data_IF_063447127083
#
_entry.id   IF_063447127083
#
_cell.length_a   1.000
_cell.length_b   1.000
_cell.length_c   1.000
_cell.angle_alpha   90.00
_cell.angle_beta   90.00
_cell.angle_gamma   90.00
#
_symmetry.space_group_name_H-M   'P 1'
#
loop_
_entity.id
_entity.type
_entity.pdbx_description
1 polymer ?
#
# COMPACT_ATOMS: atom_id res chain seq x y z
N UNK A 1 41.37 -12.04 26.76
CA UNK A 1 42.82 -11.11 26.92
C UNK A 1 42.37 -9.58 26.56
N UNK A 2 41.74 -9.36 27.30
CA UNK A 2 42.17 -7.92 28.73
C UNK A 2 41.65 -6.83 28.24
N UNK A 3 40.61 -5.97 28.53
CA UNK A 3 40.44 -5.12 29.95
C UNK A 3 40.96 -3.98 29.77
N UNK A 4 40.03 -2.89 30.31
CA UNK A 4 39.71 -1.88 31.50
C UNK A 4 38.48 -0.94 30.75
N UNK A 5 37.68 -0.86 31.68
CA UNK A 5 37.53 -0.31 33.29
C UNK A 5 38.22 0.78 33.81
N UNK A 6 37.12 1.90 33.69
CA UNK A 6 36.97 2.90 34.85
C UNK A 6 36.01 3.47 34.72
N UNK A 7 35.65 3.89 36.36
CA UNK A 7 34.82 4.54 36.52
C UNK A 7 34.98 5.78 37.53
N UNK A 8 34.39 6.95 37.46
CA UNK A 8 34.50 7.97 38.59
C UNK A 8 33.09 8.48 39.07
N UNK A 9 33.36 8.37 40.23
CA UNK A 9 32.08 8.61 41.20
C UNK A 9 32.42 10.23 41.84
N UNK A 10 31.39 10.88 42.08
CA UNK A 10 31.57 12.25 43.05
C UNK A 10 30.41 13.28 42.86
N UNK A 11 29.53 13.63 43.61
CA UNK A 11 29.24 13.71 45.13
C UNK A 11 28.31 14.77 45.19
N UNK A 12 27.52 14.82 46.26
CA UNK A 12 26.58 15.59 46.71
C UNK A 12 26.97 16.85 47.20
N UNK A 13 26.08 18.32 47.20
CA UNK A 13 25.70 18.69 48.59
C UNK A 13 24.41 19.66 48.44
N UNK A 14 23.83 19.39 49.41
CA UNK A 14 22.65 19.80 50.22
C UNK A 14 22.84 21.25 50.31
N UNK A 15 21.29 21.81 50.55
CA UNK A 15 21.37 23.66 50.90
C UNK A 15 19.98 24.22 51.22
N UNK A 16 19.11 23.81 51.99
CA UNK A 16 17.96 24.11 52.45
C UNK A 16 17.76 25.46 52.85
N UNK A 17 17.21 26.34 52.29
CA UNK A 17 17.02 27.76 53.38
C UNK A 17 15.48 27.97 53.38
N UNK A 18 15.04 27.80 54.22
CA UNK A 18 13.58 28.05 54.83
C UNK A 18 13.35 29.40 55.38
N UNK A 19 12.27 30.10 54.37
CA UNK A 19 11.86 31.34 54.98
C UNK A 19 10.34 31.93 54.96
N UNK A 20 9.54 31.59 55.63
CA UNK A 20 8.52 32.15 56.19
C UNK A 20 8.12 33.58 56.55
N UNK A 21 6.98 33.97 56.03
CA UNK A 21 6.95 35.17 56.57
C UNK A 21 4.95 35.06 55.71
N UNK A 22 4.30 35.86 56.53
CA UNK A 22 2.64 35.87 56.57
C UNK A 22 2.95 37.29 56.14
N UNK A 23 1.10 36.95 55.96
CA UNK A 23 0.01 38.36 56.23
C UNK A 23 -0.27 39.45 55.14
N UNK A 24 -1.05 39.37 54.00
CA UNK A 24 -2.50 40.16 54.31
C UNK A 24 -3.39 40.27 53.62
N UNK A 25 -4.44 39.93 53.44
CA UNK A 25 -5.68 39.76 52.84
C UNK A 25 -6.41 41.31 52.22
N UNK A 26 -6.58 40.92 50.66
CA UNK A 26 -7.71 41.70 50.71
C UNK A 26 -8.38 41.29 49.35
N UNK A 27 -9.75 40.88 49.67
CA UNK A 27 -10.37 40.22 48.60
C UNK A 27 -11.12 40.92 46.99
N UNK A 28 -11.24 40.10 46.39
CA UNK A 28 -12.07 40.45 45.02
C UNK A 28 -12.24 39.18 44.26
N UNK A 29 -13.43 39.14 44.01
CA UNK A 29 -14.78 37.85 43.46
C UNK A 29 -13.73 38.16 42.43
N UNK A 30 -13.59 36.93 42.41
CA UNK A 30 -13.52 36.32 40.75
C UNK A 30 -14.80 34.97 40.36
N UNK A 31 -14.96 35.57 39.60
CA UNK A 31 -16.03 34.43 39.43
C UNK A 31 -15.68 32.53 38.46
N UNK A 32 -16.09 31.63 38.85
CA UNK A 32 -15.85 30.67 39.03
C UNK A 32 -15.08 30.00 36.99
N UNK A 33 -13.73 29.56 36.76
CA UNK A 33 -13.66 29.70 35.91
C UNK A 33 -14.20 28.06 34.92
N UNK A 34 -14.85 28.16 34.15
CA UNK A 34 -15.70 26.95 33.10
C UNK A 34 -14.44 26.01 33.34
N UNK A 35 -14.62 24.98 33.66
CA UNK A 35 -13.81 23.79 33.21
C UNK A 35 -12.90 23.96 31.81
N UNK A 36 -11.71 23.93 31.74
CA UNK A 36 -11.38 23.95 30.37
C UNK A 36 -11.24 22.08 29.84
N UNK A 37 -12.00 22.02 28.78
CA UNK A 37 -12.47 20.96 27.86
C UNK A 37 -10.46 20.60 27.79
N UNK A 38 -9.57 19.89 28.48
CA UNK A 38 -8.21 19.22 28.29
C UNK A 38 -8.59 18.65 27.48
N UNK A 39 -7.91 18.21 25.95
CA UNK A 39 -8.17 17.62 24.76
C UNK A 39 -7.63 16.57 25.68
N UNK A 40 -8.01 14.86 25.58
CA UNK A 40 -7.75 13.76 26.49
C UNK A 40 -6.03 14.17 25.16
N UNK A 41 -5.15 13.56 27.03
CA UNK A 41 -3.44 13.63 26.35
C UNK A 41 -3.28 12.11 25.33
N UNK A 42 -2.46 12.73 24.37
CA UNK A 42 -2.54 11.61 23.30
C UNK A 42 -1.30 10.49 23.36
N UNK A 43 -1.20 10.06 24.22
CA UNK A 43 -0.03 9.03 24.40
C UNK A 43 -1.09 7.58 25.86
N UNK A 44 -2.40 8.19 26.60
CA UNK A 44 -2.62 6.82 26.96
C UNK A 44 -2.98 5.16 25.86
N UNK A 45 -2.56 4.62 26.07
CA UNK A 45 -2.54 3.25 25.36
C UNK A 45 -4.00 2.77 25.80
N UNK A 46 -4.61 2.52 24.84
CA UNK A 46 -5.45 1.21 25.34
C UNK A 46 -5.49 0.10 25.61
N UNK A 47 -6.01 -0.36 26.40
CA UNK A 47 -5.13 -2.17 26.73
C UNK A 47 -6.42 -3.04 25.69
N UNK A 48 -6.13 -3.82 25.64
CA UNK A 48 -6.93 -5.23 24.82
C UNK A 48 -6.82 -6.23 25.00
N UNK A 49 -7.56 -7.31 25.52
CA UNK A 49 -7.73 -8.44 25.40
C UNK A 49 -8.34 -9.54 24.29
N UNK A 50 -7.22 -9.92 23.78
CA UNK A 50 -8.30 -11.12 22.86
C UNK A 50 -7.84 -12.52 22.76
N UNK A 51 -8.88 -13.00 23.00
CA UNK A 51 -8.86 -14.60 23.42
C UNK A 51 -9.70 -15.33 22.26
N UNK A 52 -9.67 -16.94 22.11
CA UNK A 52 -10.08 -17.83 20.93
C UNK A 52 -9.86 -19.26 21.74
N UNK A 53 -11.28 -19.82 20.98
CA UNK A 53 -10.82 -21.26 21.35
C UNK A 53 -11.57 -21.81 19.82
N UNK A 54 -10.77 -22.72 19.28
CA UNK A 54 -10.78 -23.08 17.72
C UNK A 54 -10.86 -24.28 17.57
N UNK A 55 -11.64 -25.10 16.93
CA UNK A 55 -11.04 -26.84 16.19
C UNK A 55 -10.05 -26.75 15.16
N UNK A 56 -9.20 -27.03 15.66
CA UNK A 56 -7.94 -27.39 14.14
C UNK A 56 -6.87 -26.37 15.19
N UNK A 57 -6.49 -25.90 15.71
CA UNK A 57 -5.50 -25.21 16.34
C UNK A 57 -4.58 -26.16 16.99
N UNK A 58 -3.35 -26.14 16.39
CA UNK A 58 -1.93 -26.96 16.78
C UNK A 58 -1.46 -26.45 18.28
N UNK A 59 -1.24 -26.97 18.35
CA UNK A 59 -0.20 -27.28 19.81
C UNK A 59 0.85 -26.36 19.82
N UNK A 60 1.15 -25.23 20.18
CA UNK A 60 2.53 -24.44 19.98
C UNK A 60 2.63 -23.60 18.67
N UNK A 61 1.56 -24.01 18.12
CA UNK A 61 1.00 -22.92 16.67
C UNK A 61 0.89 -21.11 17.69
N UNK A 62 1.83 -20.47 16.76
CA UNK A 62 1.27 -18.82 16.39
C UNK A 62 0.33 -18.28 16.10
N UNK A 63 -0.27 -17.34 16.91
CA UNK A 63 -1.36 -16.52 16.51
C UNK A 63 -0.66 -15.09 16.62
N UNK A 64 -0.77 -14.56 15.50
CA UNK A 64 -0.32 -13.08 15.66
C UNK A 64 -1.68 -12.39 15.14
N UNK A 65 -1.39 -10.55 15.59
CA UNK A 65 -2.07 -9.76 15.14
C UNK A 65 -1.57 -8.67 14.50
N UNK A 66 -2.00 -8.33 13.34
CA UNK A 66 -1.40 -7.19 12.32
C UNK A 66 -2.47 -6.38 12.46
N UNK A 67 -1.64 -5.08 12.20
CA UNK A 67 -2.53 -3.83 12.27
C UNK A 67 -1.99 -3.04 11.02
N UNK A 68 -2.56 -2.76 9.65
CA UNK A 68 -1.58 -2.29 9.02
C UNK A 68 -1.67 -0.90 9.22
N UNK A 69 -2.40 0.12 9.73
CA UNK A 69 -2.87 1.40 9.60
C UNK A 69 -1.79 1.55 11.08
N UNK A 70 -0.67 0.90 11.51
CA UNK A 70 0.24 1.15 12.40
C UNK A 70 1.92 1.15 12.06
N UNK A 71 1.50 0.45 10.81
CA UNK A 71 2.80 -0.18 10.15
C UNK A 71 3.81 1.03 9.68
N UNK A 72 5.47 1.18 9.61
CA UNK A 72 5.93 2.43 8.71
C UNK A 72 5.85 2.05 8.32
N UNK A 73 5.62 1.06 7.45
CA UNK A 73 6.11 0.86 5.68
C UNK A 73 5.06 -0.14 5.73
N UNK A 74 3.79 -0.15 4.83
CA UNK A 74 2.84 -1.26 4.14
C UNK A 74 3.32 -2.14 3.79
N UNK A 75 4.43 -2.22 3.15
CA UNK A 75 5.28 -3.83 2.43
C UNK A 75 5.58 -4.62 3.80
N UNK A 76 5.79 -4.01 5.06
CA UNK A 76 6.38 -4.94 6.19
C UNK A 76 5.97 -4.64 7.38
N UNK A 77 4.23 -5.28 7.32
CA UNK A 77 3.86 -5.19 8.70
C UNK A 77 3.84 -5.87 9.51
N UNK A 78 4.94 -5.76 10.75
CA UNK A 78 5.08 -6.58 11.84
C UNK A 78 3.90 -6.48 12.78
N UNK A 79 3.48 -8.06 13.34
CA UNK A 79 2.65 -8.14 14.68
C UNK A 79 3.15 -6.93 15.58
N UNK A 80 1.95 -6.52 16.03
CA UNK A 80 1.47 -5.48 17.38
C UNK A 80 1.51 -6.59 18.29
N UNK A 81 1.47 -8.16 18.17
CA UNK A 81 1.17 -8.50 19.34
C UNK A 81 1.24 -10.06 18.86
N UNK A 82 1.56 -11.77 19.72
CA UNK A 82 1.82 -12.87 19.43
C UNK A 82 1.06 -13.68 20.65
N UNK A 83 0.83 -15.15 20.36
CA UNK A 83 0.31 -15.90 21.37
C UNK A 83 0.71 -16.79 20.88
N UNK A 84 1.05 -18.13 21.57
CA UNK A 84 1.37 -19.33 21.34
C UNK A 84 -0.13 -20.34 21.65
N UNK A 85 -0.41 -21.20 21.38
CA UNK A 85 -1.85 -21.97 21.26
C UNK A 85 -1.56 -23.09 22.50
N UNK A 86 -2.34 -23.05 23.43
CA UNK A 86 -2.44 -24.15 24.44
C UNK A 86 -3.86 -24.86 24.58
N UNK A 87 -4.13 -26.09 24.31
CA UNK A 87 -5.03 -26.65 24.73
C UNK A 87 -6.31 -26.63 23.46
N UNK A 88 -5.71 -25.95 22.44
CA UNK A 88 -6.66 -25.59 21.28
C UNK A 88 -7.42 -24.02 21.48
N UNK A 89 -6.69 -22.79 22.56
CA UNK A 89 -6.80 -21.71 22.79
C UNK A 89 -5.61 -21.19 22.85
N UNK A 90 -6.08 -19.71 22.60
CA UNK A 90 -5.07 -18.55 22.90
C UNK A 90 -5.58 -17.34 24.02
N UNK A 91 -4.85 -16.29 24.30
CA UNK A 91 -5.03 -15.46 24.54
C UNK A 91 -4.15 -14.32 24.34
N UNK A 92 -4.31 -13.13 23.63
CA UNK A 92 -3.25 -12.37 23.27
C UNK A 92 -3.63 -11.00 23.97
N UNK A 93 -2.65 -10.41 24.44
CA UNK A 93 -2.59 -8.80 24.96
C UNK A 93 -1.97 -7.61 24.31
N UNK A 94 -2.48 -6.24 24.71
CA UNK A 94 -1.76 -5.21 23.68
C UNK A 94 -2.49 -3.90 24.27
N UNK A 95 -1.89 -3.30 23.76
CA UNK A 95 -2.78 -1.96 23.94
C UNK A 95 -2.33 -1.39 22.14
N UNK A 96 -3.42 -0.50 22.12
CA UNK A 96 -3.25 0.56 20.82
C UNK A 96 -3.71 1.94 21.23
N UNK A 97 -2.90 2.90 20.37
CA UNK A 97 -3.54 4.52 20.43
C UNK A 97 -5.16 4.39 20.62
N UNK A 98 -5.41 4.20 19.95
CA UNK A 98 -7.03 4.27 19.29
C UNK A 98 -7.46 3.24 18.65
N UNK A 99 -8.87 3.00 18.87
CA UNK A 99 -9.45 1.76 17.67
C UNK A 99 -9.02 1.74 16.51
N UNK A 100 -8.56 0.26 16.03
CA UNK A 100 -8.17 0.31 14.42
C UNK A 100 -8.49 -1.05 13.78
N UNK A 101 -8.23 -0.79 12.23
CA UNK A 101 -8.93 -2.45 11.81
C UNK A 101 -7.39 -3.34 12.23
N UNK A 102 -7.88 -4.21 12.26
CA UNK A 102 -6.60 -5.59 12.82
C UNK A 102 -7.12 -6.87 12.00
N UNK A 103 -5.79 -7.53 11.44
CA UNK A 103 -6.01 -8.60 11.04
C UNK A 103 -5.64 -10.02 12.38
N UNK A 104 -6.12 -11.10 12.65
CA UNK A 104 -5.70 -11.15 13.52
C UNK A 104 -5.37 -13.16 12.46
N UNK A 105 -4.32 -13.65 12.33
CA UNK A 105 -3.71 -14.53 11.86
C UNK A 105 -3.76 -15.55 12.59
N UNK A 106 -3.83 -16.76 12.25
CA UNK A 106 -4.60 -18.00 13.29
C UNK A 106 -3.82 -19.65 12.83
N UNK A 107 -2.45 -19.23 12.12
CA UNK A 107 -1.86 -20.53 11.55
C UNK A 107 -2.48 -20.41 9.77
N UNK A 108 -2.12 -21.58 9.58
CA UNK A 108 -2.12 -21.89 7.61
C UNK A 108 -3.37 -21.28 7.66
N UNK A 109 -3.17 -20.10 7.04
CA UNK A 109 -4.20 -19.20 5.96
C UNK A 109 -5.41 -18.93 6.93
N UNK A 110 -5.94 -19.56 7.94
CA UNK A 110 -7.19 -18.63 9.16
C UNK A 110 -7.21 -17.71 9.27
N UNK A 111 -7.89 -16.51 8.98
CA UNK A 111 -7.60 -15.15 9.56
C UNK A 111 -9.08 -14.67 10.10
N UNK A 112 -8.86 -13.38 11.07
CA UNK A 112 -10.13 -13.33 11.60
C UNK A 112 -9.94 -12.05 11.74
N UNK A 113 -11.46 -11.02 10.99
CA UNK A 113 -11.25 -9.45 10.90
C UNK A 113 -11.54 -9.02 12.13
N UNK A 114 -10.96 -8.07 13.05
CA UNK A 114 -11.82 -7.27 14.45
C UNK A 114 -11.08 -5.97 13.83
N UNK A 115 -11.73 -4.98 14.73
CA UNK A 115 -11.17 -3.66 15.51
C UNK A 115 -10.78 -3.88 16.43
N UNK A 116 -9.37 -3.40 16.62
CA UNK A 116 -8.49 -3.66 17.79
C UNK A 116 -9.02 -2.32 18.81
N UNK A 117 -9.62 -2.77 19.95
CA UNK A 117 -10.34 -1.56 21.02
C UNK A 117 -9.86 -2.25 22.15
N UNK A 118 -10.37 -1.19 23.03
CA UNK A 118 -10.35 -1.39 24.84
C UNK A 118 -10.64 -2.64 25.25
N UNK A 119 -10.41 -3.28 25.72
CA UNK A 119 -11.44 -4.40 26.37
C UNK A 119 -11.42 -5.62 25.99
N UNK A 120 -12.68 -6.55 26.14
CA UNK A 120 -12.03 -8.16 25.56
C UNK A 120 -13.54 -8.59 24.44
N UNK A 121 -12.10 -9.45 23.60
CA UNK A 121 -12.82 -9.81 22.32
C UNK A 121 -12.75 -10.67 22.23
N UNK A 122 -13.52 -11.95 22.08
CA UNK A 122 -13.82 -13.29 21.81
C UNK A 122 -13.44 -13.94 20.12
N UNK A 123 -13.04 -14.63 19.77
CA UNK A 123 -12.73 -15.21 18.53
C UNK A 123 -13.28 -16.63 18.29
N UNK A 124 -14.03 -17.06 17.42
CA UNK A 124 -15.30 -18.17 17.23
C UNK A 124 -15.13 -18.80 16.35
N UNK A 125 -15.74 -19.91 16.22
CA UNK A 125 -16.42 -20.33 14.65
C UNK A 125 -17.18 -19.80 14.69
N UNK A 126 -17.19 -18.92 13.00
CA UNK A 126 -18.42 -18.15 12.66
C UNK A 126 -19.01 -19.42 11.10
N UNK A 127 -19.89 -19.40 10.49
CA UNK A 127 -20.49 -20.00 8.96
C UNK A 127 -19.47 -19.71 7.95
N UNK A 128 -18.31 -18.55 8.06
CA UNK A 128 -17.63 -18.19 7.29
C UNK A 128 -16.37 -18.27 7.15
N UNK A 129 -15.77 -19.07 8.73
CA UNK A 129 -14.50 -19.25 8.95
C UNK A 129 -14.76 -18.61 10.63
N UNK A 130 -13.33 -18.10 11.20
CA UNK A 130 -13.41 -17.41 12.47
C UNK A 130 -13.82 -15.94 12.34
N UNK A 131 -14.45 -15.37 13.63
CA UNK A 131 -15.01 -14.73 13.66
C UNK A 131 -14.84 -14.12 14.96
N UNK A 132 -14.47 -12.59 15.05
CA UNK A 132 -14.50 -11.67 16.45
C UNK A 132 -15.55 -11.32 16.79
N UNK A 133 -16.04 -11.36 18.13
CA UNK A 133 -17.08 -10.47 18.56
C UNK A 133 -16.72 -10.13 20.00
N UNK A 134 -17.60 -9.25 20.64
CA UNK A 134 -17.71 -8.72 21.49
C UNK A 134 -16.80 -7.27 21.99
N UNK A 135 -16.71 -6.87 20.90
CA UNK A 135 -16.13 -5.60 20.66
C UNK A 135 -17.50 -4.87 19.91
N UNK A 136 -17.49 -3.26 21.21
CA UNK A 136 -18.43 -2.50 20.44
C UNK A 136 -18.34 -2.21 18.90
N UNK A 137 -17.14 -1.78 18.52
CA UNK A 137 -16.56 -1.06 16.95
C UNK A 137 -16.46 -2.64 16.50
N UNK A 138 -15.96 -3.58 16.71
CA UNK A 138 -16.21 -4.74 16.11
C UNK A 138 -17.20 -5.31 15.34
N UNK A 139 -18.02 -5.35 16.60
CA UNK A 139 -19.87 -5.67 16.02
C UNK A 139 -20.49 -5.49 15.08
N UNK A 140 -19.83 -3.89 15.01
CA UNK A 140 -20.88 -2.86 14.24
C UNK A 140 -19.39 -2.79 12.74
N UNK A 141 -18.38 -2.76 12.40
CA UNK A 141 -17.84 -2.67 11.73
C UNK A 141 -18.17 -4.45 10.84
N UNK A 142 -17.57 -5.39 11.50
CA UNK A 142 -17.86 -6.67 10.85
C UNK A 142 -18.98 -7.40 11.19
N UNK A 143 -20.18 -6.89 11.98
CA UNK A 143 -21.61 -7.65 12.17
C UNK A 143 -21.90 -8.12 11.18
N UNK A 144 -21.98 -7.64 9.62
CA UNK A 144 -22.46 -8.12 8.24
C UNK A 144 -21.59 -9.79 8.30
N UNK A 145 -20.45 -10.16 8.52
CA UNK A 145 -20.01 -11.55 8.43
C UNK A 145 -20.77 -12.34 9.01
N UNK A 146 -21.64 -12.57 9.31
CA UNK A 146 -22.42 -13.05 9.85
C UNK A 146 -24.35 -12.74 9.93
N UNK A 147 -24.58 -11.94 9.19
CA UNK A 147 -25.64 -11.65 8.34
C UNK A 147 -25.87 -13.14 7.53
N UNK A 148 -27.45 -13.57 7.71
CA UNK A 148 -27.71 -14.41 6.74
C UNK A 148 -27.52 -13.98 5.15
N UNK A 149 -28.10 -13.10 5.34
CA UNK A 149 -27.99 -12.50 3.43
C UNK A 149 -26.76 -12.44 2.93
N UNK A 150 -25.93 -12.01 3.85
CA UNK A 150 -24.21 -11.73 3.46
C UNK A 150 -23.66 -13.35 3.58
N UNK A 151 -24.03 -14.78 4.24
CA UNK A 151 -23.69 -15.77 4.30
C UNK A 151 -24.32 -15.90 3.11
N UNK A 152 -25.20 -15.98 2.61
CA UNK A 152 -25.90 -17.14 1.85
C UNK A 152 -24.84 -16.24 0.25
N UNK A 153 -25.06 -15.07 0.33
CA UNK A 153 -24.20 -14.55 -0.98
C UNK A 153 -22.94 -15.28 -1.10
N UNK A 154 -22.17 -15.31 0.10
CA UNK A 154 -20.74 -15.38 0.08
C UNK A 154 -20.22 -16.86 -0.41
N UNK A 155 -21.49 -18.14 0.29
CA UNK A 155 -21.58 -19.48 -0.24
C UNK A 155 -21.78 -19.59 -1.78
N UNK A 156 -22.63 -19.00 -2.25
CA UNK A 156 -23.10 -19.07 -3.74
C UNK A 156 -21.85 -18.51 -4.78
N UNK A 157 -21.45 -17.12 -4.41
CA UNK A 157 -19.73 -16.56 -5.10
C UNK A 157 -19.02 -17.76 -4.97
N UNK A 158 -18.90 -18.24 -3.77
CA UNK A 158 -17.48 -19.28 -3.35
C UNK A 158 -17.93 -20.53 -4.64
N UNK A 159 -19.43 -20.99 -4.62
CA UNK A 159 -19.51 -22.01 -5.69
C UNK A 159 -19.61 -21.43 -6.67
N UNK A 160 -19.59 -20.39 -7.15
CA UNK A 160 -19.52 -20.10 -8.65
C UNK A 160 -18.49 -20.41 -8.78
N UNK A 161 -17.43 -19.84 -8.24
CA UNK A 161 -15.94 -19.50 -8.73
C UNK A 161 -15.24 -21.18 -8.79
N UNK A 162 -15.88 -21.99 -7.58
CA UNK A 162 -15.81 -23.18 -7.40
C UNK A 162 -16.03 -24.23 -9.16
N UNK A 163 -17.34 -24.13 -9.29
CA UNK A 163 -17.28 -24.47 -10.85
C UNK A 163 -16.80 -23.84 -11.60
N UNK A 164 -16.84 -22.27 -11.62
CA UNK A 164 -16.07 -21.65 -12.71
C UNK A 164 -14.81 -22.52 -13.25
N UNK A 165 -13.75 -22.71 -12.45
CA UNK A 165 -12.56 -22.61 -12.53
C UNK A 165 -11.84 -23.98 -11.90
N UNK A 166 -12.66 -25.28 -11.52
CA UNK A 166 -11.98 -26.44 -10.85
C UNK A 166 -11.19 -27.38 -12.08
N UNK A 167 -11.93 -27.20 -13.22
CA UNK A 167 -11.77 -27.64 -14.55
C UNK A 167 -11.15 -26.99 -16.25
N UNK A 168 -10.47 -25.90 -15.46
CA UNK A 168 -10.30 -25.11 -16.85
C UNK A 168 -8.70 -25.39 -16.88
N UNK A 169 -8.16 -25.41 -18.25
CA UNK A 169 -7.19 -25.32 -18.69
C UNK A 169 -6.53 -23.67 -18.56
N UNK A 170 -5.99 -23.24 -17.34
CA UNK A 170 -5.06 -21.85 -17.17
C UNK A 170 -4.42 -21.51 -18.16
N UNK A 171 -3.68 -21.83 -19.16
CA UNK A 171 -3.67 -21.77 -20.43
C UNK A 171 -4.45 -21.36 -20.91
N UNK A 172 -5.88 -21.78 -21.51
CA UNK A 172 -6.61 -21.27 -22.21
C UNK A 172 -7.61 -19.83 -22.06
N UNK A 173 -6.68 -18.50 -22.30
CA UNK A 173 -7.34 -17.49 -22.36
C UNK A 173 -8.73 -17.32 -22.93
N UNK A 174 -9.79 -17.76 -23.66
CA UNK A 174 -10.65 -17.63 -24.08
C UNK A 174 -11.64 -18.73 -22.65
N UNK A 175 -11.18 -19.94 -22.44
CA UNK A 175 -12.16 -20.29 -21.13
C UNK A 175 -12.00 -19.15 -19.84
N UNK A 176 -10.49 -19.06 -19.69
CA UNK A 176 -10.07 -18.60 -18.59
C UNK A 176 -11.70 -16.92 -18.65
N UNK A 177 -11.24 -16.50 -19.59
CA UNK A 177 -12.41 -15.03 -19.68
C UNK A 177 -13.84 -15.88 -19.37
N UNK A 178 -14.00 -16.89 -19.92
CA UNK A 178 -15.48 -17.22 -20.10
C UNK A 178 -15.75 -17.21 -18.48
N UNK A 179 -14.64 -18.04 -17.47
CA UNK A 179 -15.19 -18.68 -16.28
C UNK A 179 -15.24 -17.12 -15.48
N UNK A 180 -14.07 -16.25 -15.87
CA UNK A 180 -14.25 -14.90 -15.12
C UNK A 180 -15.50 -14.19 -15.07
N UNK A 181 -16.13 -14.09 -16.62
CA UNK A 181 -17.56 -13.52 -16.65
C UNK A 181 -18.44 -14.68 -16.59
N UNK A 182 -18.75 -15.89 -16.25
CA UNK A 182 -19.28 -16.29 -15.22
C UNK A 182 -19.74 -16.04 -13.76
N UNK A 183 -18.80 -15.88 -13.36
CA UNK A 183 -18.54 -15.46 -11.57
C UNK A 183 -19.43 -14.11 -11.56
N UNK A 184 -19.22 -13.30 -12.30
CA UNK A 184 -19.43 -11.82 -12.26
C UNK A 184 -20.86 -11.47 -11.61
N UNK A 185 -21.86 -12.00 -11.78
CA UNK A 185 -23.22 -11.90 -10.92
C UNK A 185 -23.44 -12.13 -9.62
N UNK A 186 -22.44 -13.52 -9.42
CA UNK A 186 -22.54 -14.11 -8.04
C UNK A 186 -21.54 -12.91 -7.22
N UNK A 187 -20.19 -12.17 -7.87
CA UNK A 187 -19.22 -11.06 -7.11
C UNK A 187 -20.02 -9.89 -6.48
N UNK A 188 -21.15 -9.97 -7.51
CA UNK A 188 -21.93 -8.58 -7.39
C UNK A 188 -23.00 -8.50 -6.43
N UNK A 189 -23.38 -9.42 -6.36
CA UNK A 189 -24.57 -10.13 -5.71
C UNK A 189 -23.83 -9.49 -3.91
N UNK A 190 -22.86 -10.52 -3.88
CA UNK A 190 -21.70 -10.47 -2.85
C UNK A 190 -21.23 -8.99 -2.27
N UNK A 191 -20.92 -7.90 -3.46
CA UNK A 191 -20.32 -6.61 -3.44
C UNK A 191 -21.69 -5.75 -2.77
N UNK A 192 -22.82 -6.25 -3.20
CA UNK A 192 -24.14 -5.13 -3.14
C UNK A 192 -24.62 -5.14 -1.62
N UNK A 193 -24.86 -6.92 -1.14
CA UNK A 193 -25.03 -7.05 0.41
C UNK A 193 -23.80 -6.17 0.93
N UNK A 194 -22.74 -6.38 1.25
CA UNK A 194 -21.67 -5.77 1.86
C UNK A 194 -21.87 -4.41 1.82
N UNK A 195 -22.16 -3.76 0.63
CA UNK A 195 -22.35 -2.23 0.25
C UNK A 195 -23.49 -1.63 0.90
N UNK A 196 -24.29 -2.43 1.16
CA UNK A 196 -26.16 -1.94 1.87
C UNK A 196 -25.66 -1.94 3.20
N UNK A 197 -24.96 -2.78 3.57
CA UNK A 197 -25.00 -2.97 5.04
C UNK A 197 -24.07 -1.61 5.35
N UNK A 198 -22.55 -1.52 4.73
CA UNK A 198 -21.65 -0.18 4.51
C UNK A 198 -22.57 1.06 4.94
N UNK A 199 -23.41 1.19 3.84
CA UNK A 199 -23.80 2.20 3.61
C UNK A 199 -24.96 2.58 4.61
N UNK A 200 -25.93 1.94 5.11
CA UNK A 200 -26.58 1.83 6.35
C UNK A 200 -25.71 2.54 7.66
N UNK A 201 -24.72 2.06 8.01
CA UNK A 201 -23.62 2.94 9.11
C UNK A 201 -23.85 3.93 8.43
N UNK A 202 -22.84 4.48 6.94
CA UNK A 202 -22.77 5.45 6.82
C UNK A 202 -23.50 6.68 6.56
N UNK A 203 -24.53 6.59 5.98
CA UNK A 203 -25.86 7.53 6.16
C UNK A 203 -26.22 7.38 7.21
N UNK A 204 -26.65 6.65 8.26
CA UNK A 204 -27.19 6.75 9.71
C UNK A 204 -26.49 7.39 10.52
N UNK A 205 -27.09 7.51 11.45
CA UNK A 205 -26.81 8.17 12.95
C UNK A 205 -25.71 7.50 13.54
N UNK A 206 -24.69 6.19 12.38
CA UNK A 206 -23.20 6.03 13.30
C UNK A 206 -22.49 6.85 14.08
N UNK A 207 -21.32 6.37 15.26
CA UNK A 207 -20.25 7.12 15.61
C UNK A 207 -19.43 7.69 14.52
N UNK A 208 -18.67 9.04 14.42
CA UNK A 208 -18.22 8.82 13.25
C UNK A 208 -16.60 8.69 13.94
N UNK A 209 -16.00 7.74 14.00
CA UNK A 209 -15.26 6.74 14.19
C UNK A 209 -15.33 5.69 13.59
N UNK A 210 -16.88 4.86 13.77
CA UNK A 210 -17.33 3.51 13.27
C UNK A 210 -17.32 3.86 11.99
N UNK A 211 -17.86 5.52 11.33
CA UNK A 211 -17.93 5.77 9.87
C UNK A 211 -16.78 5.65 9.57
N UNK A 212 -15.70 6.36 10.21
CA UNK A 212 -14.28 6.43 9.70
C UNK A 212 -13.33 4.75 9.37
N UNK A 213 -13.83 3.74 10.47
CA UNK A 213 -13.66 2.52 10.48
C UNK A 213 -14.21 1.38 9.13
N UNK A 214 -15.64 1.47 9.45
CA UNK A 214 -16.07 1.64 7.59
C UNK A 214 -15.70 2.03 6.26
N UNK A 215 -15.45 2.71 6.76
CA UNK A 215 -14.61 3.64 5.26
C UNK A 215 -13.33 3.11 5.07
N UNK A 216 -12.38 2.77 5.64
CA UNK A 216 -11.34 2.03 5.69
C UNK A 216 -10.97 0.45 5.11
N UNK A 217 -12.21 -0.18 5.42
CA UNK A 217 -12.58 -1.64 4.84
C UNK A 217 -13.39 -1.25 3.53
N UNK A 218 -13.89 -0.24 2.95
CA UNK A 218 -14.75 -0.24 2.15
C UNK A 218 -14.03 0.03 0.82
N UNK A 219 -13.82 -0.85 -0.25
CA UNK A 219 -12.96 -1.03 -1.54
C UNK A 219 -13.82 0.52 -2.54
N UNK A 220 -15.35 0.78 -2.38
CA UNK A 220 -16.37 1.12 -3.13
C UNK A 220 -15.92 2.57 -2.77
N UNK A 221 -14.78 3.16 -1.96
CA UNK A 221 -14.30 4.57 -2.06
C UNK A 221 -14.35 5.60 -3.04
N UNK A 222 -14.49 4.73 -4.48
CA UNK A 222 -14.59 5.48 -5.91
C UNK A 222 -15.76 5.67 -5.70
N UNK A 223 -17.07 5.24 -5.62
CA UNK A 223 -18.08 6.06 -5.70
C UNK A 223 -18.56 7.77 -5.24
N UNK A 224 -17.55 8.43 -4.38
CA UNK A 224 -17.34 9.58 -3.62
C UNK A 224 -16.53 10.05 -4.67
N UNK A 225 -17.11 11.48 -5.12
CA UNK A 225 -15.88 12.60 -5.59
C UNK A 225 -14.91 12.67 -5.22
N UNK A 226 -13.64 13.48 -5.36
CA UNK A 226 -12.63 13.63 -4.93
C UNK A 226 -13.37 14.91 -3.63
N UNK A 227 -13.74 15.52 -3.95
CA UNK A 227 -14.33 17.16 -2.77
C UNK A 227 -15.19 16.20 -1.66
N UNK A 228 -16.06 15.11 -2.03
CA UNK A 228 -16.74 14.47 -1.04
C UNK A 228 -15.82 13.77 -0.55
N UNK A 229 -14.74 13.19 -0.88
CA UNK A 229 -13.62 12.22 0.31
C UNK A 229 -12.86 13.23 1.12
N UNK A 230 -12.71 14.47 0.42
CA UNK A 230 -11.49 15.53 1.49
C UNK A 230 -13.10 16.05 2.10
N UNK A 231 -14.19 16.22 1.73
CA UNK A 231 -14.95 16.97 2.82
C UNK A 231 -15.15 15.77 4.24
N UNK A 232 -15.38 14.97 3.69
CA UNK A 232 -15.14 13.75 5.23
C UNK A 232 -14.20 13.43 5.60
N UNK A 233 -12.99 13.33 5.19
CA UNK A 233 -11.51 13.51 6.03
C UNK A 233 -11.51 14.72 6.79
N UNK A 234 -12.40 15.49 6.66
CA UNK A 234 -11.69 17.23 6.99
C UNK A 234 -12.63 16.82 8.47
N UNK A 235 -13.63 16.58 8.02
CA UNK A 235 -15.06 16.18 9.20
C UNK A 235 -14.06 15.12 10.22
N UNK A 236 -13.54 13.88 9.86
CA UNK A 236 -13.01 12.64 10.81
C UNK A 236 -12.07 13.49 11.78
N UNK A 237 -11.16 14.42 10.64
CA UNK A 237 -9.81 15.12 11.45
C UNK A 237 -10.43 15.89 12.27
N UNK A 238 -11.12 16.72 11.98
CA UNK A 238 -12.07 17.60 13.10
C UNK A 238 -12.71 16.95 14.74
N UNK A 239 -12.97 16.14 14.46
CA UNK A 239 -13.58 15.13 15.51
C UNK A 239 -12.97 14.21 16.45
N UNK A 240 -11.73 13.47 15.29
CA UNK A 240 -10.80 12.07 15.80
C UNK A 240 -9.48 12.68 16.06
N UNK A 241 -9.47 13.79 15.67
CA UNK A 241 -7.94 14.41 15.31
C UNK A 241 -6.90 13.74 14.41
N UNK A 242 -5.89 13.28 15.34
CA UNK A 242 -4.77 12.51 14.23
C UNK A 242 -5.17 10.95 14.20
N UNK A 243 -5.92 10.88 14.09
CA UNK A 243 -6.45 9.14 13.77
C UNK A 243 -5.38 8.42 12.77
N UNK A 244 -4.35 7.22 12.92
CA UNK A 244 -4.03 6.84 11.92
C UNK A 244 -4.57 6.72 10.81
N UNK A 245 -5.83 6.02 10.56
CA UNK A 245 -6.26 5.86 9.35
C UNK A 245 -6.68 7.60 8.91
N UNK A 246 -6.94 7.94 8.98
CA UNK A 246 -7.02 10.04 8.98
C UNK A 246 -5.82 10.06 8.12
N UNK A 247 -4.34 9.80 8.67
CA UNK A 247 -3.28 10.09 8.69
C UNK A 247 -2.89 9.58 7.35
N UNK A 248 -3.08 7.98 7.23
CA UNK A 248 -3.32 7.67 6.34
C UNK A 248 -3.85 8.07 4.91
N UNK A 249 -5.08 8.60 5.07
CA UNK A 249 -5.69 8.75 4.10
C UNK A 249 -5.59 10.10 3.41
N UNK A 250 -5.03 10.85 4.12
CA UNK A 250 -4.44 11.71 4.04
C UNK A 250 -3.17 11.61 2.93
N UNK A 251 -2.32 10.85 3.75
CA UNK A 251 -0.85 10.64 3.11
C UNK A 251 -1.43 10.47 1.39
N UNK A 252 -2.24 8.76 1.49
CA UNK A 252 -3.15 8.59 0.22
C UNK A 252 -3.19 9.73 -0.98
N UNK A 253 -4.24 10.55 -0.38
CA UNK A 253 -5.10 11.19 -1.03
C UNK A 253 -3.63 12.56 -1.80
N UNK A 254 -2.32 12.95 -0.85
CA UNK A 254 -1.64 13.63 -1.49
C UNK A 254 -0.53 13.05 -2.34
N UNK A 255 -0.07 11.45 -2.31
CA UNK A 255 0.54 10.88 -3.21
C UNK A 255 -0.41 10.78 -4.69
N UNK A 256 -1.69 10.50 -4.55
CA UNK A 256 -2.51 10.91 -5.71
C UNK A 256 -2.49 12.07 -6.36
N UNK A 257 -2.33 13.67 -5.57
CA UNK A 257 -2.62 14.23 -6.12
C UNK A 257 -1.22 14.58 -6.89
N UNK A 258 0.16 14.63 -6.44
CA UNK A 258 0.94 14.17 -6.98
C UNK A 258 1.50 13.29 -7.99
N UNK A 259 0.35 12.15 -8.06
CA UNK A 259 0.64 11.08 -9.62
C UNK A 259 -0.24 11.98 -10.42
N UNK A 260 -1.12 12.96 -10.52
CA UNK A 260 -1.92 13.31 -11.33
C UNK A 260 -1.21 14.50 -11.35
N UNK A 261 -0.78 15.45 -10.76
CA UNK A 261 0.00 16.68 -11.51
C UNK A 261 1.39 16.00 -12.58
N UNK A 262 1.83 14.78 -12.32
CA UNK A 262 3.09 13.86 -13.08
C UNK A 262 2.44 13.43 -13.97
N UNK A 263 1.05 12.68 -14.41
CA UNK A 263 0.45 12.29 -15.39
C UNK A 263 0.12 13.55 -16.47
N UNK A 264 -0.22 14.77 -15.55
CA UNK A 264 -0.65 16.10 -16.45
C UNK A 264 0.90 16.63 -17.08
N UNK A 265 1.82 16.46 -16.71
CA UNK A 265 3.19 16.71 -17.09
C UNK A 265 3.45 15.74 -18.09
N UNK A 266 3.75 14.61 -17.61
CA UNK A 266 3.85 13.01 -18.63
C UNK A 266 3.31 12.34 -19.18
N UNK A 267 1.75 13.20 -19.31
CA UNK A 267 0.88 12.02 -20.13
C UNK A 267 1.49 11.78 -21.33
N UNK A 268 0.27 11.23 -22.15
CA UNK A 268 0.51 10.98 -23.59
C UNK A 268 0.14 12.09 -24.16
N UNK A 269 0.63 12.64 -25.16
CA UNK A 269 0.37 14.08 -26.19
C UNK A 269 1.72 14.79 -25.56
N UNK A 270 2.48 14.64 -23.99
CA UNK A 270 2.76 15.63 -23.28
C UNK A 270 4.67 15.48 -24.21
N UNK A 271 5.77 16.60 -24.16
CA UNK A 271 7.08 16.19 -24.63
C UNK A 271 7.93 15.91 -23.08
N UNK A 272 8.69 14.98 -23.22
CA UNK A 272 9.64 14.31 -22.17
C UNK A 272 9.95 15.43 -21.58
N UNK A 273 10.84 14.67 -20.76
CA UNK A 273 11.84 15.45 -20.12
C UNK A 273 13.01 14.96 -20.18
N UNK A 274 14.40 16.02 -20.66
CA UNK A 274 15.49 15.36 -20.64
C UNK A 274 16.36 15.11 -19.56
N UNK A 275 16.98 13.83 -19.53
CA UNK A 275 17.84 13.19 -18.28
C UNK A 275 19.06 12.48 -19.13
N UNK A 276 19.86 12.75 -17.65
CA UNK A 276 20.88 11.52 -18.46
C UNK A 276 21.81 10.76 -17.33
N UNK A 277 21.89 9.34 -17.53
CA UNK A 277 22.63 8.79 -16.57
C UNK A 277 23.28 8.06 -16.92
N UNK A 278 24.50 7.10 -16.45
CA UNK A 278 26.06 6.64 -16.16
C UNK A 278 25.93 5.49 -16.69
N UNK A 279 26.14 4.81 -17.73
CA UNK A 279 27.04 3.99 -18.45
C UNK A 279 27.61 2.77 -17.69
N UNK A 280 27.55 1.52 -18.02
CA UNK A 280 28.26 0.79 -16.96
C UNK A 280 30.00 1.30 -17.69
N UNK A 281 30.01 1.62 -19.00
CA UNK A 281 31.48 2.25 -18.96
C UNK A 281 31.71 3.41 -18.25
N UNK A 282 31.19 4.01 -17.46
CA UNK A 282 31.28 5.53 -16.41
C UNK A 282 30.83 6.42 -17.11
N UNK A 283 30.95 6.13 -18.88
CA UNK A 283 30.16 7.41 -19.78
C UNK A 283 28.89 7.80 -19.72
N UNK A 284 28.38 9.34 -19.60
CA UNK A 284 26.80 10.22 -19.64
C UNK A 284 26.55 9.94 -21.22
N UNK A 285 24.75 9.14 -20.87
CA UNK A 285 24.11 8.97 -21.76
C UNK A 285 23.15 9.75 -22.19
N UNK A 286 22.91 10.89 -22.76
CA UNK A 286 21.25 11.37 -22.52
C UNK A 286 20.31 11.04 -23.35
N UNK A 287 19.08 11.38 -22.82
CA UNK A 287 17.96 10.32 -23.66
C UNK A 287 17.35 11.35 -24.98
N UNK A 288 18.12 12.65 -24.77
CA UNK A 288 17.82 13.38 -26.43
C UNK A 288 18.72 12.10 -27.37
N UNK A 289 19.92 12.26 -27.19
CA UNK A 289 20.81 12.15 -28.22
C UNK A 289 19.84 10.21 -28.79
N UNK A 290 19.75 9.59 -27.42
CA UNK A 290 18.90 8.19 -28.11
C UNK A 290 17.95 8.07 -28.79
N UNK A 291 17.41 9.34 -28.55
CA UNK A 291 15.60 9.69 -29.31
C UNK A 291 16.28 10.58 -30.86
N UNK A 292 17.66 11.36 -30.51
CA UNK A 292 17.74 11.95 -32.11
C UNK A 292 18.21 10.47 -33.17
N UNK A 293 18.26 9.31 -32.74
CA UNK A 293 18.85 8.29 -33.54
C UNK A 293 17.73 7.50 -33.24
N UNK A 294 16.46 7.42 -32.82
CA UNK A 294 15.65 6.40 -32.55
C UNK A 294 14.15 6.91 -33.12
N UNK A 295 13.35 6.28 -34.06
CA UNK A 295 12.09 6.62 -34.31
C UNK A 295 11.11 6.72 -32.58
N UNK A 296 11.52 5.26 -32.02
CA UNK A 296 10.56 5.14 -30.75
C UNK A 296 11.40 5.02 -29.37
N UNK A 297 11.49 5.28 -28.31
CA UNK A 297 12.08 5.06 -27.03
C UNK A 297 11.53 4.65 -26.22
N UNK A 298 11.60 3.61 -25.19
CA UNK A 298 11.06 2.76 -24.04
C UNK A 298 11.55 3.72 -22.89
N UNK A 299 11.82 4.42 -22.00
CA UNK A 299 12.44 4.93 -20.82
C UNK A 299 12.15 4.09 -19.89
N UNK A 300 12.65 2.91 -19.09
CA UNK A 300 12.25 2.57 -18.29
C UNK A 300 13.32 2.79 -17.09
N UNK A 301 12.27 2.75 -15.88
CA UNK A 301 12.85 2.62 -14.63
C UNK A 301 13.12 1.40 -13.99
N UNK A 302 14.12 0.92 -13.25
CA UNK A 302 13.74 -0.27 -12.37
C UNK A 302 14.94 -0.80 -11.64
N UNK A 303 15.03 -1.44 -10.72
CA UNK A 303 16.37 -1.39 -10.07
C UNK A 303 16.39 -3.41 -9.63
N UNK A 304 17.47 -3.67 -9.21
CA UNK A 304 17.58 -5.29 -9.20
C UNK A 304 16.87 -6.01 -8.00
N UNK A 305 16.45 -5.17 -7.50
CA UNK A 305 15.31 -5.11 -6.12
C UNK A 305 14.04 -5.38 -6.57
N UNK A 306 13.59 -4.95 -7.51
CA UNK A 306 12.26 -4.59 -8.19
C UNK A 306 11.96 -6.23 -9.16
N UNK A 307 11.47 -7.47 -7.81
CA UNK A 307 10.98 -8.56 -8.37
C UNK A 307 9.78 -8.12 -9.88
N UNK A 308 8.80 -7.64 -9.83
CA UNK A 308 7.78 -6.99 -11.22
C UNK A 308 8.52 -6.66 -12.12
N UNK A 309 9.57 -5.32 -11.42
CA UNK A 309 10.29 -4.76 -13.36
C UNK A 309 11.02 -6.22 -14.04
N UNK A 310 11.62 -6.95 -12.97
CA UNK A 310 12.89 -7.95 -13.68
C UNK A 310 11.65 -9.25 -14.39
N UNK A 311 10.60 -9.18 -13.92
CA UNK A 311 9.34 -10.06 -14.23
C UNK A 311 8.93 -9.64 -15.73
N UNK A 312 9.33 -8.55 -16.20
CA UNK A 312 8.89 -8.09 -17.52
C UNK A 312 9.81 -7.87 -18.58
N UNK A 313 11.20 -8.59 -18.25
CA UNK A 313 12.28 -8.51 -18.89
C UNK A 313 12.67 -9.39 -20.32
N UNK A 314 11.98 -10.98 -20.11
CA UNK A 314 11.87 -11.60 -20.73
C UNK A 314 10.71 -11.05 -22.08
N UNK A 315 9.89 -10.59 -21.30
CA UNK A 315 8.94 -10.06 -22.72
C UNK A 315 9.67 -8.49 -23.46
N UNK A 316 10.19 -8.02 -22.48
CA UNK A 316 11.05 -6.99 -23.18
C UNK A 316 11.88 -7.21 -24.20
N UNK A 317 12.69 -8.61 -23.76
CA UNK A 317 13.66 -8.73 -24.69
C UNK A 317 12.71 -9.47 -26.18
N UNK A 318 11.76 -9.92 -26.00
CA UNK A 318 11.59 -10.13 -27.20
C UNK A 318 11.23 -8.89 -28.14
N UNK A 319 10.17 -7.83 -27.31
CA UNK A 319 10.02 -6.82 -28.14
C UNK A 319 10.50 -6.02 -28.55
N UNK A 320 12.14 -5.78 -28.09
CA UNK A 320 13.47 -5.08 -28.22
C UNK A 320 14.36 -6.01 -29.77
N UNK A 321 14.25 -7.61 -29.91
CA UNK A 321 14.76 -8.20 -30.93
C UNK A 321 13.97 -8.33 -32.05
N UNK A 322 12.04 -7.97 -31.92
CA UNK A 322 11.41 -7.79 -33.02
C UNK A 322 11.48 -6.28 -33.61
N UNK A 323 11.34 -5.39 -32.90
CA UNK A 323 11.66 -4.28 -33.28
C UNK A 323 12.75 -3.61 -33.09
N UNK A 324 13.96 -3.21 -32.60
CA UNK A 324 15.15 -2.64 -32.37
C UNK A 324 15.62 -2.51 -33.98
N UNK A 325 15.59 -3.39 -34.77
CA UNK A 325 15.76 -2.92 -36.13
C UNK A 325 15.19 -2.04 -37.03
N UNK A 326 13.82 -1.84 -36.63
CA UNK A 326 12.94 -1.10 -36.69
C UNK A 326 13.18 0.30 -36.19
N UNK A 327 13.58 0.76 -35.77
CA UNK A 327 14.15 2.16 -34.89
C UNK A 327 13.28 2.29 -33.45
N UNK A 328 13.66 1.01 -32.82
CA UNK A 328 12.97 0.81 -31.38
C UNK A 328 14.07 0.61 -30.42
N UNK A 329 14.65 2.12 -29.29
CA UNK A 329 15.29 1.28 -28.11
C UNK A 329 14.50 1.68 -27.00
N UNK A 330 15.50 0.74 -25.92
CA UNK A 330 14.79 0.90 -24.86
C UNK A 330 16.27 1.47 -23.85
N UNK A 331 15.78 2.93 -23.16
CA UNK A 331 17.11 3.56 -22.33
C UNK A 331 16.68 3.15 -20.96
N UNK A 332 16.77 1.88 -20.37
CA UNK A 332 16.59 1.62 -19.21
C UNK A 332 17.97 2.50 -17.96
N UNK A 333 16.66 2.77 -17.34
CA UNK A 333 17.39 3.30 -15.94
C UNK A 333 17.53 3.05 -14.74
N UNK A 334 18.57 2.21 -13.93
CA UNK A 334 18.44 1.22 -12.75
C UNK A 334 18.67 2.55 -11.30
N UNK A 335 17.89 2.57 -10.46
CA UNK A 335 17.59 3.35 -9.56
C UNK A 335 18.59 2.40 -8.14
N UNK A 336 19.10 1.53 -8.65
CA UNK A 336 20.16 0.94 -7.64
C UNK A 336 21.34 1.89 -7.13
N UNK A 337 21.69 1.70 -5.66
CA UNK A 337 22.55 2.40 -4.66
C UNK A 337 23.78 2.14 -5.69
N UNK A 338 23.79 0.30 -5.48
CA UNK A 338 25.01 -0.43 -5.64
C UNK A 338 25.06 -0.74 -7.15
N UNK A 339 26.34 -0.32 -8.04
CA UNK A 339 26.72 -0.61 -9.23
C UNK A 339 26.45 -2.30 -9.50
N UNK A 340 27.63 -2.95 -8.31
CA UNK A 340 27.43 -4.48 -8.42
C UNK A 340 26.31 -5.27 -8.17
N UNK A 341 25.13 -4.89 -7.64
CA UNK A 341 23.99 -5.09 -7.80
C UNK A 341 23.26 -5.00 -9.19
N UNK A 342 23.45 -3.74 -9.40
CA UNK A 342 22.47 -3.67 -10.88
C UNK A 342 23.39 -4.55 -11.86
N UNK A 343 24.85 -4.13 -12.01
CA UNK A 343 25.59 -5.09 -13.15
C UNK A 343 25.56 -6.56 -13.12
N UNK A 344 25.17 -6.94 -12.01
CA UNK A 344 24.98 -8.72 -11.59
C UNK A 344 23.21 -8.74 -12.18
N UNK A 345 22.51 -8.00 -11.84
CA UNK A 345 21.13 -8.12 -12.38
C UNK A 345 20.83 -8.21 -13.83
N UNK A 346 21.91 -7.23 -14.62
CA UNK A 346 21.84 -6.95 -15.96
C UNK A 346 22.31 -8.83 -16.20
N UNK A 347 23.23 -8.86 -16.01
CA UNK A 347 23.73 -10.70 -16.26
C UNK A 347 22.74 -11.97 -16.27
N UNK A 348 22.41 -12.00 -15.04
CA UNK A 348 21.17 -12.47 -14.11
C UNK A 348 20.21 -12.69 -15.46
N UNK A 349 19.42 -11.50 -15.62
CA UNK A 349 17.99 -11.41 -16.81
C UNK A 349 18.68 -11.17 -18.40
N UNK A 350 19.85 -11.31 -18.26
CA UNK A 350 20.48 -10.93 -20.07
C UNK A 350 20.61 -12.38 -20.18
N UNK A 351 20.59 -13.44 -19.52
CA UNK A 351 21.52 -14.45 -20.36
C UNK A 351 23.11 -15.06 -20.56
N UNK A 352 23.20 -15.29 -21.44
CA UNK A 352 24.83 -15.13 -22.03
C UNK A 352 25.09 -14.37 -22.48
N UNK A 353 24.42 -13.29 -22.82
CA UNK A 353 24.85 -11.88 -23.49
C UNK A 353 24.55 -10.39 -22.64
N UNK A 354 24.28 -10.34 -21.26
CA UNK A 354 23.58 -9.07 -20.66
C UNK A 354 22.23 -8.80 -21.59
N UNK A 355 21.78 -7.89 -20.77
CA UNK A 355 20.37 -6.87 -21.86
C UNK A 355 20.80 -6.22 -22.78
N UNK A 356 20.26 -6.57 -23.93
CA UNK A 356 21.05 -6.16 -25.40
C UNK A 356 20.65 -4.42 -25.38
N UNK A 357 19.83 -3.44 -24.73
CA UNK A 357 19.67 -2.65 -24.78
C UNK A 357 20.37 -1.46 -24.01
N UNK A 358 20.13 -0.10 -24.15
CA UNK A 358 20.98 0.88 -23.41
C UNK A 358 20.66 0.78 -21.56
N UNK A 359 21.42 0.38 -20.91
CA UNK A 359 21.51 -0.09 -19.71
C UNK A 359 22.40 1.02 -18.95
N UNK A 360 21.56 2.02 -18.12
CA UNK A 360 22.37 2.86 -17.20
C UNK A 360 21.83 3.37 -15.90
N UNK A 361 22.30 3.93 -14.74
CA UNK A 361 22.39 3.92 -13.73
C UNK A 361 22.18 5.38 -13.73
N UNK A 362 21.18 5.66 -12.59
CA UNK A 362 20.85 6.79 -11.65
C UNK A 362 20.68 6.43 -10.43
N UNK A 363 21.48 6.62 -9.37
CA UNK A 363 21.40 5.94 -7.91
C UNK A 363 19.74 6.58 -7.12
N UNK A 364 18.86 5.97 -7.00
CA UNK A 364 17.95 6.12 -6.06
C UNK A 364 16.57 7.07 -6.70
N UNK A 365 15.65 6.91 -5.61
CA UNK A 365 14.43 7.90 -5.95
C UNK A 365 14.47 9.77 -5.74
N UNK A 366 15.59 9.79 -5.04
CA UNK A 366 15.79 11.43 -5.28
C UNK A 366 16.74 11.83 -6.03
N UNK A 367 17.56 10.82 -6.93
CA UNK A 367 18.30 11.21 -8.07
C UNK A 367 17.19 11.94 -8.53
N UNK A 368 18.86 12.94 -10.06
CA UNK A 368 18.08 13.69 -10.79
C UNK A 368 16.87 13.00 -12.23
N UNK A 369 17.47 12.13 -12.37
CA UNK A 369 16.63 11.25 -13.25
C UNK A 369 15.19 10.66 -13.01
N UNK A 370 15.09 10.67 -11.90
CA UNK A 370 14.23 9.70 -11.11
C UNK A 370 13.23 11.28 -10.64
N UNK A 371 13.78 12.11 -10.09
CA UNK A 371 12.79 13.53 -9.83
C UNK A 371 12.65 13.85 -10.66
N UNK A 372 13.26 13.99 -11.95
CA UNK A 372 12.83 14.57 -13.53
C UNK A 372 11.11 14.25 -13.77
N UNK A 373 11.43 13.15 -13.51
CA UNK A 373 9.82 12.52 -13.84
C UNK A 373 9.34 12.02 -12.90
N UNK A 374 9.35 12.19 -11.82
CA UNK A 374 8.55 11.95 -10.64
C UNK A 374 8.28 10.66 -10.01
N UNK A 375 9.45 9.84 -10.34
CA UNK A 375 9.49 8.50 -10.38
C UNK A 375 9.55 8.08 -8.87
N UNK A 376 8.78 7.63 -8.27
CA UNK A 376 8.18 7.51 -6.89
C UNK A 376 8.19 5.88 -6.54
N UNK A 377 7.55 5.10 -7.21
CA UNK A 377 7.64 3.58 -7.12
C UNK A 377 7.74 3.00 -8.98
N UNK A 378 8.48 1.19 -8.54
CA UNK A 378 8.88 0.56 -9.56
C UNK A 378 7.94 -0.33 -10.10
N UNK A 379 7.90 -1.08 -11.27
CA UNK A 379 8.29 -0.37 -12.48
C UNK A 379 7.56 1.00 -12.67
N UNK A 380 8.31 1.57 -13.66
CA UNK A 380 7.75 3.27 -13.90
C UNK A 380 8.25 3.14 -15.68
N UNK A 381 7.37 3.26 -16.53
CA UNK A 381 8.41 3.75 -18.00
C UNK A 381 7.18 4.54 -18.80
N UNK A 382 8.12 5.13 -19.97
CA UNK A 382 7.60 6.11 -20.62
C UNK A 382 8.14 5.49 -22.16
N UNK A 383 7.09 5.60 -22.77
CA UNK A 383 7.14 5.31 -24.35
C UNK A 383 7.44 6.66 -24.95
N UNK A 384 8.28 7.35 -25.70
CA UNK A 384 9.00 8.09 -26.24
C UNK A 384 8.87 8.51 -27.75
N UNK A 385 8.40 9.20 -28.55
CA UNK A 385 8.33 9.25 -29.83
C UNK A 385 10.05 10.05 -30.09
N UNK A 386 9.94 9.47 -31.29
CA UNK A 386 11.59 10.69 -31.62
C UNK A 386 11.51 11.93 -31.84
N UNK A 387 9.88 12.53 -31.87
CA UNK A 387 10.04 14.12 -32.01
C UNK A 387 10.06 14.57 -30.40
N UNK A 388 10.21 13.67 -29.65
CA UNK A 388 9.88 13.80 -27.81
C UNK A 388 8.96 13.53 -27.46
N UNK A 389 7.79 13.10 -28.36
CA UNK A 389 6.00 13.18 -27.59
C UNK A 389 6.17 11.83 -26.71
N UNK A 390 5.37 12.12 -25.49
CA UNK A 390 5.18 10.68 -24.64
C UNK A 390 4.32 10.14 -25.42
N UNK A 391 3.94 8.98 -25.77
CA UNK A 391 2.90 8.00 -26.18
C UNK A 391 2.62 7.28 -25.83
N UNK A 392 2.93 6.83 -24.56
CA UNK A 392 2.48 5.72 -23.48
C UNK A 392 3.19 5.77 -22.33
N UNK A 393 2.80 5.57 -20.82
CA UNK A 393 3.09 5.41 -19.45
C UNK A 393 2.51 4.22 -18.82
N UNK A 394 3.67 3.93 -18.16
CA UNK A 394 2.88 3.12 -17.08
C UNK A 394 2.95 1.89 -17.80
N UNK A 395 2.73 1.45 -18.86
CA UNK A 395 2.79 -0.27 -19.68
C UNK A 395 3.36 -0.99 -18.93
N UNK A 396 2.82 -2.04 -19.12
CA UNK A 396 2.80 -3.46 -18.65
C UNK A 396 2.91 -4.62 -19.99
N UNK A 397 4.08 -5.50 -19.86
CA UNK A 397 3.75 -7.04 -20.82
C UNK A 397 3.11 -6.12 -22.57
N UNK A 398 2.20 -7.11 -22.87
CA UNK A 398 1.59 -7.15 -24.07
C UNK A 398 1.49 -5.49 -24.59
N UNK A 399 1.04 -4.87 -23.72
CA UNK A 399 0.56 -3.09 -23.43
C UNK A 399 1.17 -2.77 -24.39
N UNK A 400 3.31 -2.53 -23.92
CA UNK A 400 4.44 -2.37 -24.32
C UNK A 400 4.34 -2.20 -26.06
N UNK A 401 4.28 -4.02 -25.89
CA UNK A 401 4.47 -4.74 -27.42
C UNK A 401 3.28 -4.01 -28.75
N UNK A 402 2.19 -4.19 -27.46
CA UNK A 402 0.99 -3.36 -28.80
C UNK A 402 1.16 -1.31 -29.00
N UNK A 403 2.08 -1.13 -27.89
CA UNK A 403 2.19 -0.08 -28.10
C UNK A 403 3.24 0.34 -29.31
N UNK A 404 4.23 -0.11 -29.08
CA UNK A 404 5.71 0.07 -29.73
C UNK A 404 5.23 -0.32 -31.42
N UNK A 405 4.43 -1.64 -31.49
CA UNK A 405 3.98 -2.18 -32.78
C UNK A 405 2.92 -0.83 -33.97
N UNK A 406 1.72 -0.32 -33.01
CA UNK A 406 0.91 0.86 -33.07
C UNK A 406 1.84 2.17 -33.77
N UNK A 407 3.10 2.17 -32.56
CA UNK A 407 3.71 3.69 -33.03
C UNK A 407 4.14 3.55 -34.31
N UNK A 408 4.96 2.29 -34.43
CA UNK A 408 6.19 2.19 -35.46
C UNK A 408 5.29 1.90 -36.58
N UNK A 409 4.22 1.97 -37.14
CA UNK A 409 3.85 1.89 -38.14
C UNK A 409 2.68 3.03 -38.76
N UNK A 410 2.59 3.52 -37.35
CA UNK A 410 2.42 5.33 -37.89
C UNK A 410 3.34 5.91 -38.41
N UNK A 411 4.52 5.73 -38.02
CA UNK A 411 5.84 6.61 -38.14
C UNK A 411 6.18 6.49 -39.92
N UNK A 412 5.87 4.81 -40.18
CA UNK A 412 6.00 4.33 -41.46
C UNK A 412 4.96 5.07 -42.18
N UNK A 413 3.88 4.79 -41.82
CA UNK A 413 2.73 5.35 -42.87
C UNK A 413 2.81 6.78 -43.08
N UNK A 414 3.33 7.91 -42.31
CA UNK A 414 3.79 8.92 -42.42
C UNK A 414 4.40 9.50 -43.49
N UNK A 415 3.38 10.19 -44.61
CA UNK A 415 4.36 10.90 -45.79
C UNK A 415 5.48 11.22 -45.07
N UNK A 416 6.53 11.04 -46.62
CA UNK A 416 7.85 11.67 -46.43
C UNK A 416 7.89 13.42 -46.39
N UNK A 417 8.41 14.23 -44.97
CA UNK A 417 8.32 15.48 -45.32
C UNK A 417 9.59 16.36 -46.38
#
# INVERSE_FOLDING_TARGET
>A
MSLFSTSLRASVLAGAVIATLALSACGRDEAPASPSSAAPAADARQAFTISGRLEGLQEGQQVSLLVPALASDPTKVEPIATATVHDGAFVLTGSVPQPVPGILTLGDHRTARLVVEPGELRVEAGELGAVARGGRYTDLVYGYLQRPEYVAAFKANREANVKAFSNIDETDEAAMTAARESTVPAARRLATVKNDYDRAILDGDAPTLVKLLVLSENYDWKRYDEARRAQMVAAFRAELGAHPLIVSMERAAEENAKARQLAEKFGPGKPYADIQAVGVDGKMVKLSQVLARNKLVLLDFWASWCGPCRGEFPHLLKVYREFHPHGFEIYAVSLDEDKADWTKAMHEEGGSDDLPWINLQAPGFEGEAAQAYGVMQLPQNYLIAGDGTIVGVGMREWDVERAVRAQLRKVDDAPAR
#
